data_IF_067366299465
#
_entry.id   IF_067366299465
#
_cell.length_a   1.000
_cell.length_b   1.000
_cell.length_c   1.000
_cell.angle_alpha   90.00
_cell.angle_beta   90.00
_cell.angle_gamma   90.00
#
_symmetry.space_group_name_H-M   'P 1'
#
loop_
_entity.id
_entity.type
_entity.pdbx_description
1 polymer ?
#
# COMPACT_ATOMS: atom_id res chain seq x y z
N UNK A 1 2.58 0.76 16.24
CA UNK A 1 3.73 1.43 15.15
C UNK A 1 2.73 1.13 13.84
N UNK A 2 3.19 2.55 13.53
CA UNK A 2 2.48 3.66 12.11
C UNK A 2 2.89 3.11 10.45
N UNK A 3 2.26 3.17 10.06
CA UNK A 3 2.79 3.13 8.20
C UNK A 3 2.86 3.97 8.14
N UNK A 4 3.97 4.62 6.89
CA UNK A 4 4.17 5.64 6.58
C UNK A 4 4.92 5.10 4.56
N UNK A 5 5.33 6.43 3.99
CA UNK A 5 5.34 6.44 3.15
C UNK A 5 6.81 5.47 3.08
N UNK A 6 7.48 5.36 3.67
CA UNK A 6 9.03 5.19 3.88
C UNK A 6 8.92 3.47 4.28
N UNK A 7 7.46 2.78 4.69
CA UNK A 7 7.41 1.57 4.74
C UNK A 7 7.50 0.71 3.70
N UNK A 8 8.44 -0.56 3.78
CA UNK A 8 8.28 -1.40 2.73
C UNK A 8 6.59 -1.35 2.55
N UNK A 9 6.60 -1.94 1.28
CA UNK A 9 4.76 -2.52 0.68
C UNK A 9 4.96 -3.82 1.44
N UNK A 10 5.64 -4.81 1.14
CA UNK A 10 5.71 -6.30 2.11
C UNK A 10 5.11 -6.01 3.94
N UNK A 11 5.89 -5.28 4.75
CA UNK A 11 5.50 -5.01 5.72
C UNK A 11 4.02 -4.31 5.98
N UNK A 12 3.59 -3.64 4.90
CA UNK A 12 2.20 -3.10 5.02
C UNK A 12 1.05 -4.29 5.04
N UNK A 13 1.34 -5.63 3.63
CA UNK A 13 0.98 -6.37 3.38
C UNK A 13 1.01 -8.06 3.92
N UNK A 14 1.86 -7.86 5.41
CA UNK A 14 1.95 -9.15 6.28
C UNK A 14 0.78 -8.57 7.25
N UNK A 15 0.24 -7.13 7.59
CA UNK A 15 -0.68 -6.75 8.64
C UNK A 15 -1.88 -7.27 7.61
N UNK A 16 -2.89 -8.33 8.40
CA UNK A 16 -4.28 -8.70 7.85
C UNK A 16 -5.02 -7.54 7.93
N UNK A 17 -4.95 -6.86 8.85
CA UNK A 17 -6.15 -5.42 9.33
C UNK A 17 -5.55 -4.59 7.65
N UNK A 18 -4.04 -4.23 7.73
CA UNK A 18 -3.82 -3.29 6.43
C UNK A 18 -4.34 -4.25 4.79
N UNK A 19 -4.18 -5.04 4.61
CA UNK A 19 -4.64 -6.04 3.91
C UNK A 19 -5.93 -5.82 3.11
N UNK A 20 -7.01 -6.07 4.66
CA UNK A 20 -8.80 -5.56 4.21
C UNK A 20 -8.96 -4.27 4.21
N UNK A 21 -8.39 -3.16 4.12
CA UNK A 21 -7.95 -1.56 3.96
C UNK A 21 -7.86 -1.95 2.66
N UNK A 22 -6.63 -2.10 2.12
CA UNK A 22 -6.03 -2.37 0.86
C UNK A 22 -7.09 -3.14 -0.18
N UNK A 23 -7.47 -3.87 -0.05
CA UNK A 23 -8.48 -4.80 -1.11
C UNK A 23 -10.08 -4.17 -0.81
N UNK A 24 -10.16 -3.47 -0.27
CA UNK A 24 -11.52 -2.31 -0.12
C UNK A 24 -11.26 -0.91 -1.04
N UNK A 25 -9.94 -0.58 -1.56
CA UNK A 25 -9.84 0.34 -2.23
C UNK A 25 -9.49 0.02 -4.02
N UNK A 26 -8.89 -1.44 -3.95
CA UNK A 26 -8.03 -1.72 -4.99
C UNK A 26 -8.61 -3.12 -4.93
N UNK A 27 -9.74 -3.85 -5.10
CA UNK A 27 -9.93 -5.18 -5.10
C UNK A 27 -9.04 -5.96 -5.95
N UNK A 28 -8.78 -6.88 -4.77
CA UNK A 28 -7.07 -8.44 -5.57
C UNK A 28 -6.16 -7.60 -5.35
N UNK A 29 -5.29 -6.56 -4.99
CA UNK A 29 -4.64 -5.95 -5.04
C UNK A 29 -3.64 -6.90 -3.64
N UNK A 30 -3.67 -7.41 -2.50
CA UNK A 30 -3.31 -7.67 -1.68
C UNK A 30 -2.75 -9.28 -2.05
N UNK A 31 -3.69 -9.75 -3.08
CA UNK A 31 -3.33 -10.97 -3.54
C UNK A 31 -2.51 -11.01 -5.10
N UNK A 32 -2.28 -9.75 -5.63
CA UNK A 32 -1.71 -9.64 -6.81
C UNK A 32 -0.24 -9.72 -6.95
N UNK A 33 -0.46 -11.17 -7.60
CA UNK A 33 1.66 -11.53 -7.98
C UNK A 33 2.45 -10.33 -8.37
N UNK A 34 2.25 -9.47 -8.72
CA UNK A 34 2.96 -8.14 -9.05
C UNK A 34 3.38 -7.36 -8.15
N UNK A 35 2.56 -7.23 -7.12
CA UNK A 35 2.93 -6.29 -5.75
C UNK A 35 3.54 -7.08 -4.79
N UNK A 36 3.37 -8.58 -4.80
CA UNK A 36 4.52 -9.36 -4.05
C UNK A 36 6.58 -9.28 -5.39
N UNK A 37 6.35 -8.72 -6.19
CA UNK A 37 7.65 -8.32 -6.68
C UNK A 37 8.07 -6.95 -5.98
N UNK A 38 7.11 -6.33 -5.62
CA UNK A 38 7.80 -4.61 -4.84
C UNK A 38 7.60 -4.68 -3.29
N UNK A 39 7.51 -6.09 -2.98
CA UNK A 39 7.74 -6.64 -1.26
C UNK A 39 8.41 -5.63 -0.55
N UNK A 40 9.69 -5.57 -1.33
CA UNK A 40 10.96 -5.00 -0.82
C UNK A 40 11.10 -3.55 -0.66
N UNK A 41 10.38 -2.65 -1.40
CA UNK A 41 9.93 -1.36 -2.29
C UNK A 41 9.16 -0.85 -1.17
N UNK A 42 9.59 0.47 -1.23
CA UNK A 42 8.81 1.70 -0.41
C UNK A 42 7.43 1.68 -1.17
N UNK A 43 6.56 2.49 -0.85
CA UNK A 43 5.33 2.96 -0.79
C UNK A 43 6.21 3.95 -1.81
N UNK A 44 6.97 4.90 -1.47
CA UNK A 44 7.26 6.12 -2.20
C UNK A 44 7.76 5.70 -3.36
N UNK A 45 8.82 4.92 -3.31
CA UNK A 45 9.58 4.28 -4.56
C UNK A 45 8.61 3.79 -4.95
N UNK A 46 7.56 3.48 -5.11
CA UNK A 46 6.38 2.77 -5.99
C UNK A 46 5.57 3.96 -6.38
N UNK A 47 5.21 5.06 -5.65
CA UNK A 47 4.61 6.30 -6.00
C UNK A 47 5.43 6.99 -7.45
N UNK A 48 6.78 6.73 -7.34
CA UNK A 48 7.83 7.74 -8.10
C UNK A 48 7.69 6.34 -9.66
N UNK A 49 7.37 5.29 -9.58
CA UNK A 49 7.33 4.43 -10.81
C UNK A 49 6.09 4.76 -11.88
N UNK A 50 6.65 5.03 -12.83
CA UNK A 50 5.31 5.41 -14.36
C UNK A 50 4.11 4.62 -14.35
N UNK A 51 4.33 3.14 -13.79
CA UNK A 51 3.40 2.31 -13.93
C UNK A 51 2.40 2.63 -12.63
N UNK A 52 2.59 2.71 -11.58
CA UNK A 52 1.65 3.68 -10.46
C UNK A 52 0.82 4.51 -10.79
N UNK A 53 1.22 5.48 -12.03
CA UNK A 53 0.02 6.66 -12.07
C UNK A 53 -1.14 5.43 -13.08
N UNK A 54 -0.17 4.88 -13.89
CA UNK A 54 -0.86 4.46 -15.23
C UNK A 54 -2.28 2.86 -13.85
N UNK A 55 -1.80 2.64 -12.68
CA UNK A 55 -3.23 2.18 -11.99
C UNK A 55 -3.78 3.14 -11.02
N UNK A 56 -3.52 4.90 -10.95
CA UNK A 56 -4.07 5.52 -10.54
C UNK A 56 -4.16 5.83 -9.23
N UNK A 57 -3.21 5.80 -9.25
CA UNK A 57 -2.62 5.54 -7.39
C UNK A 57 -2.35 7.04 -7.31
N UNK A 58 -2.48 7.86 -6.83
CA UNK A 58 -1.39 8.91 -6.36
C UNK A 58 -0.88 9.03 -5.15
N UNK A 59 -0.13 10.14 -4.90
CA UNK A 59 0.58 10.08 -3.29
C UNK A 59 -0.15 10.29 -2.18
N UNK A 60 -1.63 11.11 -2.68
CA UNK A 60 -2.55 11.95 -1.76
C UNK A 60 -3.70 10.42 -1.35
N UNK A 61 -3.67 9.50 -2.56
CA UNK A 61 -4.39 8.48 -2.26
C UNK A 61 -3.47 7.40 -1.41
N UNK A 62 -2.16 7.39 -1.34
CA UNK A 62 -1.37 6.43 -0.85
C UNK A 62 -1.56 6.86 0.87
N UNK A 63 -1.48 8.46 0.96
CA UNK A 63 -1.27 9.13 2.25
C UNK A 63 -2.96 8.95 3.01
N UNK A 64 -3.55 8.96 1.92
CA UNK A 64 -5.20 8.68 2.96
C UNK A 64 -5.05 7.33 3.52
N UNK A 65 -5.23 6.12 2.10
CA UNK A 65 -4.66 4.62 2.83
C UNK A 65 -4.27 4.74 4.22
N UNK A 66 -3.02 5.16 3.82
CA UNK A 66 -1.97 4.89 5.29
C UNK A 66 -2.16 5.57 6.78
N UNK A 67 -3.56 6.42 6.24
CA UNK A 67 -3.99 6.99 7.71
C UNK A 67 -5.03 6.21 8.02
N UNK A 68 -5.83 5.83 6.66
CA UNK A 68 -6.96 4.88 7.77
C UNK A 68 -6.47 3.19 8.15
N UNK A 69 -5.56 2.75 7.41
CA UNK A 69 -4.61 1.54 7.94
C UNK A 69 -4.45 1.97 9.31
N UNK A 70 -3.79 3.20 9.69
CA UNK A 70 -2.92 3.36 10.94
C UNK A 70 -4.16 3.30 11.77
N UNK A 71 -5.36 3.79 11.57
CA UNK A 71 -7.07 4.15 12.31
C UNK A 71 -7.02 2.75 12.94
N UNK A 72 -7.15 1.69 12.00
CA UNK A 72 -7.61 0.61 12.36
C UNK A 72 -6.66 -0.09 12.92
N UNK A 73 -5.18 0.15 13.27
CA UNK A 73 -4.21 -0.28 14.13
C UNK A 73 -4.30 0.40 15.68
N UNK A 74 -5.13 0.94 16.43
CA UNK A 74 -5.48 1.32 17.53
C UNK A 74 -6.66 0.69 18.36
#
# INVERSE_FOLDING_TARGET
MSFTLESALGTILDDPHARIVIDRYIPGASSNPMLGMFRNTTINTLLSMPQAWHMGITRKQAEELLAEINKSLS
#
